data_IF_326480548252
#
_entry.id   IF_326480548252
#
_cell.length_a   1.000
_cell.length_b   1.000
_cell.length_c   1.000
_cell.angle_alpha   90.00
_cell.angle_beta   90.00
_cell.angle_gamma   90.00
#
_symmetry.space_group_name_H-M   'P 1'
#
loop_
_entity.id
_entity.type
_entity.pdbx_description
1 polymer ?
#
# COMPACT_ATOMS: atom_id res chain seq x y z
N UNK A 1 2.78 98.68 -4.42
CA UNK A 1 3.39 97.64 -5.82
C UNK A 1 4.05 96.43 -5.32
N UNK A 2 3.03 95.96 -4.92
CA UNK A 2 3.06 93.96 -5.03
C UNK A 2 3.30 93.01 -6.02
N UNK A 3 4.45 92.46 -5.53
CA UNK A 3 4.59 90.99 -7.07
C UNK A 3 4.33 89.86 -5.64
N UNK A 4 3.10 89.65 -6.24
CA UNK A 4 2.83 88.28 -5.83
C UNK A 4 3.59 87.10 -6.82
N UNK A 5 4.15 86.15 -5.58
CA UNK A 5 4.95 85.02 -6.79
C UNK A 5 3.77 83.84 -6.59
N UNK A 6 3.79 82.79 -7.80
CA UNK A 6 3.32 81.94 -7.91
C UNK A 6 3.61 80.26 -7.45
N UNK A 7 3.44 80.29 -6.12
CA UNK A 7 3.79 78.67 -5.20
C UNK A 7 3.46 77.59 -6.58
N UNK A 8 4.60 76.80 -6.89
CA UNK A 8 4.01 75.46 -7.54
C UNK A 8 4.12 74.29 -6.65
N UNK A 9 3.03 73.56 -5.87
CA UNK A 9 3.36 72.61 -5.36
C UNK A 9 3.09 71.66 -6.41
N UNK A 10 3.93 70.74 -6.76
CA UNK A 10 3.83 69.49 -7.40
C UNK A 10 3.98 68.08 -6.51
N UNK A 11 3.01 67.81 -5.99
CA UNK A 11 2.52 66.73 -4.76
C UNK A 11 2.74 65.47 -6.38
N UNK A 12 3.57 64.73 -6.43
CA UNK A 12 3.40 63.65 -7.32
C UNK A 12 3.55 62.89 -6.38
N UNK A 13 2.41 61.93 -5.85
CA UNK A 13 2.41 60.96 -5.24
C UNK A 13 2.74 59.93 -6.43
N UNK A 14 3.81 59.16 -6.17
CA UNK A 14 4.15 58.08 -6.78
C UNK A 14 3.54 56.91 -5.75
N UNK A 15 2.72 56.44 -6.89
CA UNK A 15 2.25 55.41 -6.68
C UNK A 15 2.68 54.09 -7.20
N UNK A 16 3.30 53.72 -5.47
CA UNK A 16 4.10 52.41 -6.01
C UNK A 16 2.87 50.98 -7.08
N UNK A 17 3.48 50.83 -7.68
CA UNK A 17 2.48 49.40 -8.67
C UNK A 17 2.07 48.43 -7.39
N UNK A 18 1.49 47.99 -7.67
CA UNK A 18 0.90 46.73 -6.73
C UNK A 18 1.62 45.62 -7.00
N UNK A 19 2.65 45.29 -6.25
CA UNK A 19 3.59 44.27 -6.55
C UNK A 19 2.95 42.62 -6.59
N UNK A 20 2.65 42.34 -7.50
CA UNK A 20 2.01 41.04 -7.58
C UNK A 20 2.32 40.12 -6.96
N UNK A 21 1.85 39.94 -5.69
CA UNK A 21 1.82 39.03 -4.51
C UNK A 21 1.61 37.67 -5.30
N UNK A 22 2.43 37.23 -5.78
CA UNK A 22 2.92 35.73 -6.36
C UNK A 22 2.20 34.98 -5.15
N UNK A 23 1.58 34.06 -5.61
CA UNK A 23 1.24 33.13 -4.57
C UNK A 23 2.13 32.12 -3.82
N UNK A 24 2.17 32.57 -2.91
CA UNK A 24 3.23 32.04 -1.66
C UNK A 24 1.66 30.89 -1.07
N UNK A 25 2.00 29.91 -1.16
CA UNK A 25 1.38 29.23 -0.39
C UNK A 25 1.93 28.97 0.87
N UNK A 26 1.00 29.27 1.73
CA UNK A 26 1.48 29.21 3.06
C UNK A 26 2.42 28.14 3.94
N UNK A 27 3.45 27.62 4.23
CA UNK A 27 3.96 26.87 4.96
C UNK A 27 3.90 25.57 5.07
N UNK A 28 2.49 25.87 5.58
CA UNK A 28 1.54 24.39 6.25
C UNK A 28 0.68 23.78 5.20
N UNK A 29 0.65 25.06 4.32
CA UNK A 29 -0.09 24.07 2.99
C UNK A 29 1.13 22.83 1.96
N UNK A 30 2.48 23.87 2.14
CA UNK A 30 3.29 22.63 1.63
C UNK A 30 3.39 21.30 2.20
N UNK A 31 3.60 21.31 3.54
CA UNK A 31 3.75 20.40 4.33
C UNK A 31 2.80 19.24 4.08
N UNK A 32 1.37 19.93 4.32
CA UNK A 32 0.30 19.13 4.32
C UNK A 32 0.35 18.50 2.63
N UNK A 33 0.13 19.29 1.45
CA UNK A 33 0.64 18.95 0.25
C UNK A 33 1.78 17.37 0.12
N UNK A 34 3.00 17.52 0.72
CA UNK A 34 3.96 17.15 0.68
C UNK A 34 3.46 15.49 1.52
N UNK A 35 2.79 15.57 2.44
CA UNK A 35 2.31 14.51 3.19
C UNK A 35 1.20 13.76 2.85
N UNK A 36 0.23 14.15 2.29
CA UNK A 36 -0.48 13.70 1.81
C UNK A 36 -0.27 13.12 0.52
N UNK A 37 0.78 13.95 -0.91
CA UNK A 37 1.11 13.10 -1.96
C UNK A 37 2.23 11.93 -1.73
N UNK A 38 2.83 11.89 -0.74
CA UNK A 38 4.08 10.95 0.03
C UNK A 38 3.01 9.72 0.41
N UNK A 39 2.04 10.20 1.39
CA UNK A 39 1.05 9.13 1.34
C UNK A 39 0.61 8.28 0.08
N UNK A 40 -0.32 9.19 -0.64
CA UNK A 40 -0.77 8.83 -1.93
C UNK A 40 -0.24 7.83 -2.84
N UNK A 41 1.05 8.51 -3.08
CA UNK A 41 2.27 8.27 -4.04
C UNK A 41 2.88 6.39 -3.17
N UNK A 42 2.39 6.43 -2.12
CA UNK A 42 3.04 5.70 -1.64
C UNK A 42 2.36 4.33 -1.79
N UNK A 43 0.96 4.39 -1.07
CA UNK A 43 0.26 3.42 -0.67
C UNK A 43 -0.63 3.21 -2.47
N UNK A 44 -0.46 3.87 -3.14
CA UNK A 44 -0.71 3.92 -4.39
C UNK A 44 0.31 2.93 -5.00
N UNK A 45 1.75 2.73 -5.16
CA UNK A 45 2.54 2.02 -5.40
C UNK A 45 2.54 0.69 -4.72
N UNK A 46 2.15 0.47 -3.09
CA UNK A 46 2.03 -0.55 -2.76
C UNK A 46 0.64 -1.48 -3.11
N UNK A 47 -0.77 -0.95 -2.99
CA UNK A 47 -1.66 -1.24 -3.61
C UNK A 47 -1.44 -1.77 -5.32
N UNK A 48 -1.21 -1.35 -6.16
CA UNK A 48 -0.92 -1.46 -7.63
C UNK A 48 -0.19 -2.45 -7.83
N UNK A 49 1.36 -1.69 -7.30
CA UNK A 49 2.88 -2.71 -8.10
C UNK A 49 2.91 -3.47 -7.13
N UNK A 50 2.93 -3.60 -6.12
CA UNK A 50 3.16 -4.78 -5.07
C UNK A 50 2.12 -5.74 -4.86
N UNK A 51 0.81 -5.16 -4.15
CA UNK A 51 -0.27 -6.13 -4.41
C UNK A 51 -0.83 -6.41 -5.53
N UNK A 52 -1.08 -6.07 -6.52
CA UNK A 52 -2.31 -6.48 -7.62
C UNK A 52 -1.23 -7.07 -8.15
N UNK A 53 0.11 -6.74 -8.97
CA UNK A 53 0.83 -6.77 -9.68
C UNK A 53 1.64 -7.93 -9.43
N UNK A 54 2.59 -7.86 -8.27
CA UNK A 54 3.28 -8.59 -7.64
C UNK A 54 2.98 -9.78 -7.34
N UNK A 55 1.91 -9.60 -6.05
CA UNK A 55 1.25 -10.52 -5.03
C UNK A 55 0.24 -11.10 -6.07
N UNK A 56 -0.89 -10.64 -6.37
CA UNK A 56 -2.21 -11.78 -7.09
C UNK A 56 -1.30 -12.25 -8.75
N UNK A 57 -0.45 -11.02 -9.24
CA UNK A 57 -0.53 -11.27 -10.87
C UNK A 57 -1.84 -11.07 -11.48
N UNK A 58 -2.84 -9.61 -11.22
CA UNK A 58 -4.03 -9.65 -11.32
C UNK A 58 -3.66 -9.01 -13.08
N UNK A 59 -3.06 -8.63 -13.25
CA UNK A 59 -2.58 -8.31 -14.43
C UNK A 59 -1.13 -8.38 -15.24
N UNK A 60 -0.62 -7.96 -16.25
CA UNK A 60 0.59 -7.91 -16.43
C UNK A 60 1.12 -6.51 -17.31
N UNK A 61 2.42 -6.39 -17.85
CA UNK A 61 3.04 -5.20 -18.25
C UNK A 61 4.40 -5.40 -18.75
N UNK A 62 4.77 -4.54 -19.72
CA UNK A 62 6.23 -4.81 -20.61
C UNK A 62 7.21 -4.93 -19.02
N UNK A 63 8.33 -5.02 -19.89
CA UNK A 63 9.62 -5.02 -19.14
C UNK A 63 9.77 -3.85 -18.89
N UNK A 64 9.56 -2.79 -19.61
CA UNK A 64 10.04 -1.54 -19.75
C UNK A 64 8.87 -1.06 -18.06
N UNK A 65 7.43 -0.86 -18.19
CA UNK A 65 6.64 -0.15 -17.49
C UNK A 65 6.71 -1.28 -16.04
N UNK A 66 7.47 -2.50 -16.28
CA UNK A 66 7.60 -2.88 -14.65
C UNK A 66 8.98 -2.55 -13.80
N UNK A 67 9.70 -1.94 -14.77
CA UNK A 67 10.96 -1.05 -13.83
C UNK A 67 10.53 0.01 -13.60
N UNK A 68 9.63 0.75 -14.58
CA UNK A 68 9.58 2.00 -14.07
C UNK A 68 8.16 2.42 -13.01
N UNK A 69 7.18 0.98 -12.91
CA UNK A 69 6.72 1.03 -11.42
C UNK A 69 7.20 0.36 -10.25
N UNK A 70 8.84 -0.10 -10.57
CA UNK A 70 9.67 -0.61 -9.31
C UNK A 70 10.40 0.62 -8.58
N UNK A 71 11.02 1.24 -9.74
CA UNK A 71 11.85 2.63 -9.44
C UNK A 71 10.83 3.69 -8.86
N UNK A 72 9.48 3.78 -9.29
CA UNK A 72 8.44 4.32 -8.85
C UNK A 72 8.21 4.00 -7.27
N UNK A 73 7.51 2.91 -7.00
CA UNK A 73 7.63 2.34 -5.66
C UNK A 73 9.16 2.64 -4.36
N UNK A 74 10.18 2.57 -5.47
CA UNK A 74 11.30 2.91 -4.52
C UNK A 74 11.48 4.28 -4.42
N UNK A 75 10.99 5.22 -5.40
CA UNK A 75 11.08 6.73 -4.69
C UNK A 75 9.74 6.87 -3.94
N UNK A 76 8.69 6.54 -4.35
CA UNK A 76 7.26 6.91 -3.27
C UNK A 76 7.21 5.94 -1.91
N UNK A 77 8.01 5.12 -1.34
CA UNK A 77 8.26 4.15 -0.09
C UNK A 77 9.60 5.06 0.26
N UNK A 78 10.49 5.26 -0.29
CA UNK A 78 11.49 6.45 0.06
C UNK A 78 12.44 5.13 1.36
N UNK A 79 13.00 5.73 2.21
CA UNK A 79 13.20 5.01 3.22
C UNK A 79 12.67 3.38 3.73
N UNK A 80 11.15 3.43 3.79
CA UNK A 80 10.24 2.44 4.14
C UNK A 80 10.19 1.46 2.60
N UNK A 81 11.45 1.50 1.70
CA UNK A 81 11.24 0.54 0.49
C UNK A 81 10.77 -1.00 0.82
N UNK A 82 9.66 -1.54 0.23
CA UNK A 82 9.63 -2.34 0.21
C UNK A 82 9.60 -3.53 -1.06
N UNK A 83 10.84 -4.41 -0.85
CA UNK A 83 10.75 -5.48 -1.97
C UNK A 83 9.99 -6.41 -2.13
N UNK A 84 9.45 -6.49 -3.22
CA UNK A 84 8.26 -7.06 -4.12
C UNK A 84 8.08 -8.52 -4.04
N UNK A 85 9.91 -9.36 -4.02
CA UNK A 85 9.59 -10.60 -3.57
C UNK A 85 9.33 -10.91 -2.09
N UNK A 86 9.93 -10.34 -1.19
CA UNK A 86 9.74 -10.39 0.04
C UNK A 86 7.68 -10.17 0.45
N UNK A 87 7.35 -9.23 0.02
CA UNK A 87 5.76 -8.56 0.04
C UNK A 87 4.86 -9.49 -0.89
N UNK A 88 5.50 -10.18 -1.81
CA UNK A 88 4.68 -11.32 -2.48
C UNK A 88 4.77 -12.58 -1.99
N UNK A 89 5.74 -13.09 -1.13
CA UNK A 89 6.03 -14.25 -0.64
C UNK A 89 5.08 -13.96 0.36
N UNK A 90 4.86 -13.13 1.63
CA UNK A 90 3.96 -12.89 2.39
C UNK A 90 2.63 -12.56 2.32
N UNK A 91 2.73 -12.05 1.69
CA UNK A 91 0.70 -11.95 1.10
C UNK A 91 -0.09 -12.83 0.75
N UNK A 92 1.02 -14.00 0.01
CA UNK A 92 0.66 -15.15 -0.49
C UNK A 92 0.28 -15.84 0.62
N UNK A 93 1.42 -16.43 1.45
CA UNK A 93 1.41 -17.05 2.64
C UNK A 93 -0.28 -16.42 3.56
N UNK A 94 0.09 -15.42 3.61
CA UNK A 94 -1.66 -14.90 4.67
C UNK A 94 -2.67 -15.38 3.88
N UNK A 95 -3.07 -15.14 2.55
CA UNK A 95 -4.25 -15.64 1.74
C UNK A 95 -4.13 -17.55 2.14
N UNK A 96 -3.20 -17.73 1.90
CA UNK A 96 -3.34 -19.38 1.72
C UNK A 96 -3.71 -19.93 3.75
N UNK A 97 -3.16 -19.26 4.51
CA UNK A 97 -3.35 -19.39 6.09
C UNK A 97 -3.91 -18.55 6.68
N UNK A 98 -4.27 -17.84 6.05
CA UNK A 98 -5.47 -16.35 6.65
C UNK A 98 -6.01 -16.92 7.90
N UNK A 99 -5.71 -15.86 9.16
CA UNK A 99 -6.01 -16.12 10.54
C UNK A 99 -6.23 -17.32 11.28
N UNK A 100 -5.09 -17.84 10.76
CA UNK A 100 -4.07 -18.94 11.84
C UNK A 100 -3.12 -18.82 12.13
N UNK A 101 -2.12 -19.72 12.89
CA UNK A 101 -0.70 -19.66 13.15
C UNK A 101 0.33 -19.04 12.67
N UNK A 102 -0.48 -19.87 11.13
CA UNK A 102 0.53 -19.85 10.55
C UNK A 102 0.43 -18.23 9.70
N UNK A 103 -0.55 -17.53 9.43
CA UNK A 103 -0.53 -16.03 9.26
C UNK A 103 0.79 -15.41 9.46
N UNK A 104 1.15 -14.75 8.18
CA UNK A 104 2.06 -13.59 8.87
C UNK A 104 1.63 -12.47 9.36
N UNK A 105 0.53 -12.15 8.93
CA UNK A 105 -0.28 -10.87 9.41
C UNK A 105 -1.00 -11.25 10.27
N UNK A 106 -1.84 -12.13 10.96
CA UNK A 106 -3.46 -12.20 11.67
C UNK A 106 -3.47 -11.36 12.84
N UNK A 107 -3.58 -10.66 13.06
CA UNK A 107 -4.18 -9.45 14.56
C UNK A 107 -4.41 -10.75 15.33
N UNK A 108 -5.11 -11.58 15.35
CA UNK A 108 -5.85 -12.42 16.20
C UNK A 108 -4.97 -13.42 17.05
N UNK A 109 -3.85 -13.15 17.00
CA UNK A 109 -2.71 -13.95 17.14
C UNK A 109 -1.57 -13.27 18.42
N UNK A 110 -2.25 -11.61 18.09
CA UNK A 110 -1.58 -10.48 18.76
C UNK A 110 -2.46 -9.60 19.49
N UNK A 111 -1.46 -9.25 21.07
CA UNK A 111 -1.91 -8.62 22.44
C UNK A 111 -2.24 -6.60 21.53
N UNK A 112 -1.33 -6.43 20.23
CA UNK A 112 -1.33 -4.95 20.26
C UNK A 112 -0.67 -5.01 18.05
N UNK A 113 -0.46 -4.18 17.44
CA UNK A 113 -0.45 -4.07 16.42
C UNK A 113 1.30 -3.77 16.38
N UNK A 114 1.77 -3.52 17.50
CA UNK A 114 3.25 -3.79 17.29
C UNK A 114 4.19 -4.94 17.31
N UNK A 115 3.34 -5.66 18.30
CA UNK A 115 3.64 -7.08 18.35
C UNK A 115 3.52 -8.04 16.87
N UNK A 116 2.10 -7.59 16.24
CA UNK A 116 2.58 -7.85 14.98
C UNK A 116 3.01 -7.42 13.79
N UNK A 117 3.02 -6.04 14.27
CA UNK A 117 4.56 -6.02 13.19
C UNK A 117 6.19 -6.00 13.48
N UNK A 118 6.14 -6.55 14.28
CA UNK A 118 7.34 -6.83 14.88
C UNK A 118 7.66 -8.47 14.33
N UNK A 119 6.86 -9.01 14.27
CA UNK A 119 6.71 -10.78 13.64
C UNK A 119 6.82 -10.64 12.36
N UNK A 120 5.99 -9.92 11.34
CA UNK A 120 5.59 -9.71 9.82
C UNK A 120 7.00 -9.12 9.72
N UNK A 121 7.94 -8.07 10.47
CA UNK A 121 8.96 -7.48 9.82
C UNK A 121 10.10 -8.50 9.68
N UNK A 122 10.11 -9.50 11.02
CA UNK A 122 11.53 -10.76 10.63
C UNK A 122 10.88 -11.65 9.84
N UNK A 123 9.40 -12.03 9.28
CA UNK A 123 9.28 -13.19 8.53
C UNK A 123 9.50 -12.31 6.96
N UNK A 124 9.48 -11.03 6.92
CA UNK A 124 9.31 -10.09 5.39
C UNK A 124 11.16 -10.06 5.42
N UNK A 125 11.98 -9.79 6.30
CA UNK A 125 13.25 -9.90 6.28
C UNK A 125 13.91 -11.39 5.73
N UNK A 126 13.22 -12.06 6.26
CA UNK A 126 14.02 -13.43 5.82
C UNK A 126 13.76 -13.52 4.88
N UNK A 127 12.54 -13.36 4.19
CA UNK A 127 12.10 -13.71 2.58
C UNK A 127 13.41 -12.54 1.85
N UNK A 128 12.51 -11.40 2.08
CA UNK A 128 13.51 -9.94 1.27
C UNK A 128 14.82 -9.95 1.00
N UNK A 129 15.57 -10.40 2.49
CA UNK A 129 16.92 -10.84 2.21
C UNK A 129 17.09 -12.28 1.70
N UNK A 130 16.24 -13.13 1.41
CA UNK A 130 16.48 -14.49 0.72
C UNK A 130 17.30 -15.23 2.12
N UNK A 131 17.31 -15.02 3.56
CA UNK A 131 17.71 -15.86 4.27
C UNK A 131 17.13 -17.37 4.80
N UNK A 132 15.70 -17.36 4.27
CA UNK A 132 14.59 -18.40 4.32
C UNK A 132 14.14 -18.57 3.12
N UNK A 133 14.48 -19.76 2.28
CA UNK A 133 13.46 -20.14 1.41
C UNK A 133 12.30 -20.26 1.59
N UNK A 134 10.95 -19.99 0.59
CA UNK A 134 9.98 -20.40 1.16
C UNK A 134 9.04 -21.23 0.27
N UNK A 135 8.01 -21.89 0.91
CA UNK A 135 7.25 -23.13 0.63
C UNK A 135 7.42 -22.60 -1.58
N UNK A 136 7.58 -23.41 -2.38
CA UNK A 136 8.04 -23.70 -3.97
C UNK A 136 6.74 -22.81 -4.23
N UNK A 137 5.32 -22.98 -3.53
CA UNK A 137 4.19 -22.42 -4.09
C UNK A 137 4.00 -21.18 -3.91
N UNK A 138 4.84 -20.13 -3.24
CA UNK A 138 4.78 -19.19 -2.40
C UNK A 138 6.28 -18.43 -3.63
N UNK A 139 6.65 -19.03 -4.30
CA UNK A 139 7.87 -18.74 -4.95
C UNK A 139 8.06 -17.89 -6.37
N UNK A 140 8.24 -17.29 -6.78
CA UNK A 140 8.38 -16.95 -8.28
C UNK A 140 7.01 -15.80 -8.49
N UNK A 141 7.77 -15.16 -10.13
CA UNK A 141 6.63 -14.65 -11.03
C UNK A 141 6.60 -13.21 -10.43
N UNK A 142 7.19 -12.68 -9.44
CA UNK A 142 7.19 -11.07 -8.69
C UNK A 142 7.94 -10.71 -9.84
N UNK A 143 7.98 -9.08 -9.67
CA UNK A 143 9.18 -8.35 -10.44
C UNK A 143 10.74 -8.29 -9.59
N UNK A 144 11.44 -8.72 -10.47
CA UNK A 144 13.19 -8.69 -10.27
C UNK A 144 14.17 -7.58 -10.81
N UNK A 145 14.66 -6.92 -9.82
CA UNK A 145 15.59 -5.68 -10.14
C UNK A 145 16.65 -6.00 -8.95
N UNK A 146 17.58 -7.02 -8.99
CA UNK A 146 18.35 -7.12 -7.76
C UNK A 146 18.89 -5.78 -7.50
N UNK A 147 19.80 -4.52 -8.53
CA UNK A 147 20.44 -3.90 -8.40
C UNK A 147 19.64 -3.02 -7.14
N UNK A 148 18.46 -2.44 -7.59
CA UNK A 148 17.38 -1.33 -7.26
C UNK A 148 16.80 -1.86 -5.81
N UNK A 149 16.74 -3.72 -5.88
CA UNK A 149 16.58 -3.70 -4.86
C UNK A 149 17.73 -3.79 -3.62
N UNK A 150 18.75 -3.84 -3.95
CA UNK A 150 20.02 -3.97 -2.84
C UNK A 150 19.99 -2.53 -2.39
N UNK A 151 19.55 -1.08 -3.39
CA UNK A 151 20.04 0.15 -3.01
C UNK A 151 18.52 0.32 -2.10
N UNK A 152 17.44 0.18 -1.95
CA UNK A 152 16.74 0.54 -1.33
C UNK A 152 16.25 0.01 0.11
N UNK A 153 17.19 -1.21 -0.11
CA UNK A 153 17.58 -2.16 1.28
C UNK A 153 18.63 -1.68 1.68
N UNK A 154 19.59 -0.56 1.52
CA UNK A 154 20.63 -0.29 2.60
C UNK A 154 20.60 0.56 2.96
N UNK A 155 21.10 0.45 4.31
CA UNK A 155 20.66 1.69 5.44
C UNK A 155 21.93 3.08 4.95
N UNK A 156 22.13 2.76 4.29
CA UNK A 156 22.95 4.22 3.49
C UNK A 156 21.63 5.12 2.63
N UNK A 157 21.13 4.70 1.91
CA UNK A 157 19.62 5.29 1.31
C UNK A 157 18.89 5.48 1.86
N UNK A 158 18.30 4.05 2.94
CA UNK A 158 17.38 4.46 4.18
C UNK A 158 17.74 6.26 4.93
N UNK A 159 19.22 6.19 5.71
CA UNK A 159 19.10 7.32 5.97
C UNK A 159 19.05 8.94 4.83
N UNK A 160 20.00 8.55 4.19
CA UNK A 160 19.21 9.97 3.28
C UNK A 160 17.56 10.41 2.60
N UNK A 161 16.68 9.06 2.22
CA UNK A 161 15.45 9.40 2.20
C UNK A 161 15.17 10.31 3.97
N UNK A 162 15.30 9.58 5.12
CA UNK A 162 15.04 10.30 6.41
C UNK A 162 15.54 11.56 6.10
N UNK A 163 16.99 12.29 5.97
CA UNK A 163 17.38 13.27 5.97
C UNK A 163 16.72 14.35 4.75
N UNK A 164 16.41 13.81 3.53
CA UNK A 164 15.32 14.65 2.75
C UNK A 164 14.16 14.50 2.73
N UNK A 165 13.58 13.70 3.87
CA UNK A 165 12.06 14.40 4.44
C UNK A 165 12.38 15.16 5.48
N UNK A 166 13.33 15.19 6.12
CA UNK A 166 13.99 16.13 7.47
C UNK A 166 14.17 17.25 6.71
N UNK A 167 15.02 17.47 5.93
CA UNK A 167 15.08 18.94 5.15
C UNK A 167 14.02 19.74 4.57
N UNK A 168 12.92 18.71 4.55
CA UNK A 168 11.29 19.55 4.20
C UNK A 168 11.22 20.15 5.33
N UNK A 169 10.72 19.13 6.37
CA UNK A 169 10.29 19.77 7.39
C UNK A 169 11.19 20.87 8.27
N UNK A 170 12.57 21.04 7.85
CA UNK A 170 13.32 22.12 7.98
C UNK A 170 13.26 23.10 7.93
N UNK A 171 12.73 23.41 6.61
CA UNK A 171 12.75 24.55 5.62
C UNK A 171 11.13 25.16 5.91
N UNK A 172 10.05 24.24 5.95
CA UNK A 172 8.98 24.71 5.62
C UNK A 172 7.74 24.33 7.38
N UNK A 173 8.46 23.70 8.14
CA UNK A 173 7.07 23.77 9.26
C UNK A 173 7.39 25.14 9.91
N UNK A 174 6.47 25.51 10.44
CA UNK A 174 5.66 26.60 11.11
C UNK A 174 6.06 26.96 12.47
N UNK A 175 6.06 25.35 13.04
CA UNK A 175 6.74 25.23 14.65
C UNK A 175 7.13 23.67 14.74
N UNK A 176 7.60 23.51 15.85
CA UNK A 176 8.32 22.05 15.86
C UNK A 176 7.23 20.98 16.19
N UNK A 177 5.66 21.42 16.48
CA UNK A 177 4.76 20.30 16.38
C UNK A 177 4.56 19.22 15.35
N UNK A 178 4.91 20.14 13.83
CA UNK A 178 4.93 19.47 12.45
C UNK A 178 5.91 18.27 12.51
N UNK A 179 7.14 18.41 13.21
CA UNK A 179 8.13 17.33 12.67
C UNK A 179 7.46 15.83 13.57
N UNK A 180 6.12 15.75 13.97
CA UNK A 180 5.48 14.60 14.73
C UNK A 180 5.05 14.11 13.87
N UNK A 181 4.89 14.50 12.46
CA UNK A 181 4.63 13.69 11.27
C UNK A 181 6.05 12.92 10.77
N UNK A 182 7.19 13.25 10.77
CA UNK A 182 8.33 12.56 10.48
C UNK A 182 8.22 11.11 10.48
N UNK A 183 8.04 10.56 12.03
CA UNK A 183 8.02 9.49 11.70
C UNK A 183 6.93 8.36 11.03
N UNK A 184 5.66 9.02 10.57
CA UNK A 184 4.91 8.56 9.30
C UNK A 184 5.97 8.33 7.92
N UNK A 185 6.58 9.37 7.80
CA UNK A 185 7.35 9.38 6.37
C UNK A 185 8.21 8.11 6.50
N UNK A 186 8.98 7.95 7.73
CA UNK A 186 10.40 7.18 7.53
C UNK A 186 9.53 5.69 7.44
N UNK A 187 8.03 5.17 7.96
CA UNK A 187 7.79 3.91 7.67
C UNK A 187 6.59 3.49 6.85
N UNK A 188 6.71 4.62 6.15
CA UNK A 188 5.13 4.91 5.75
C UNK A 188 4.44 3.43 4.75
N UNK A 189 5.73 2.29 4.46
CA UNK A 189 5.34 1.16 3.38
C UNK A 189 4.29 0.13 4.90
N UNK A 190 4.98 -0.40 6.19
CA UNK A 190 4.83 -0.82 6.92
C UNK A 190 3.33 -0.15 7.22
N UNK A 191 3.52 1.01 7.90
CA UNK A 191 2.19 1.31 8.34
C UNK A 191 0.54 1.28 7.52
N UNK A 192 1.01 1.35 6.16
CA UNK A 192 0.03 1.12 5.77
C UNK A 192 -0.49 -0.70 5.81
N UNK A 193 0.45 -1.66 5.72
CA UNK A 193 0.49 -2.73 6.15
C UNK A 193 -0.74 -2.88 7.49
N UNK A 194 0.00 -2.56 8.14
CA UNK A 194 -0.34 -2.07 9.77
C UNK A 194 -1.67 -2.00 9.58
N UNK A 195 -2.16 -1.02 9.67
CA UNK A 195 -3.62 -0.23 9.06
C UNK A 195 -4.45 -1.73 8.48
N UNK A 196 -4.41 -1.83 7.17
CA UNK A 196 -4.66 -3.25 6.18
C UNK A 196 -5.12 -3.76 7.26
N UNK A 197 -3.94 -4.65 7.57
CA UNK A 197 -3.89 -6.19 8.40
C UNK A 197 -5.01 -6.24 9.16
N UNK A 198 -4.42 -5.30 10.40
CA UNK A 198 -5.11 -4.82 11.20
C UNK A 198 -6.58 -4.97 11.27
N UNK A 199 -6.82 -3.30 11.10
CA UNK A 199 -7.93 -3.13 11.13
C UNK A 199 -8.85 -3.64 9.75
N UNK A 200 -8.38 -4.68 8.65
CA UNK A 200 -9.24 -5.61 7.64
C UNK A 200 -9.69 -6.74 8.12
N UNK A 201 -9.06 -7.72 9.55
CA UNK A 201 -9.16 -8.63 9.94
C UNK A 201 -9.94 -8.55 11.48
N UNK A 202 -10.11 -7.09 12.30
CA UNK A 202 -10.66 -7.10 13.11
C UNK A 202 -12.37 -5.97 13.08
N UNK A 203 -12.20 -5.26 12.21
CA UNK A 203 -13.34 -3.78 12.01
C UNK A 203 -13.95 -3.98 10.77
N UNK A 204 -15.43 -3.51 11.18
CA UNK A 204 -16.03 -3.61 9.67
C UNK A 204 -17.18 -4.48 9.22
N UNK A 205 -17.70 -4.49 8.83
CA UNK A 205 -18.61 -5.33 8.17
C UNK A 205 -18.24 -6.30 7.12
N UNK A 206 -19.31 -7.62 6.57
CA UNK A 206 -18.69 -8.67 6.11
C UNK A 206 -19.76 -8.49 4.58
N UNK A 207 -18.97 -8.48 3.43
CA UNK A 207 -19.93 -9.30 2.32
C UNK A 207 -20.17 -10.68 1.86
N UNK A 208 -19.05 -11.40 2.59
CA UNK A 208 -19.19 -13.08 1.90
C UNK A 208 -18.66 -13.85 3.69
N UNK A 209 -19.18 -14.72 3.48
CA UNK A 209 -19.06 -15.46 4.44
C UNK A 209 -17.64 -16.54 4.38
N UNK A 210 -16.45 -15.95 3.94
CA UNK A 210 -15.24 -16.29 4.23
C UNK A 210 -15.05 -17.11 5.29
N UNK A 211 -14.08 -18.21 4.91
CA UNK A 211 -13.79 -18.55 6.35
C UNK A 211 -12.42 -17.96 7.20
N UNK A 212 -12.30 -16.68 6.75
CA UNK A 212 -11.30 -15.85 8.01
C UNK A 212 -11.54 -14.45 8.51
N UNK A 213 -10.76 -13.82 9.00
CA UNK A 213 -11.68 -12.84 9.92
C UNK A 213 -11.89 -11.84 9.18
N UNK A 214 -11.94 -12.05 7.71
CA UNK A 214 -11.50 -10.36 6.97
C UNK A 214 -12.26 -9.75 7.10
N UNK A 215 -12.91 -8.44 7.18
CA UNK A 215 -14.21 -7.49 7.14
C UNK A 215 -13.55 -6.31 6.25
N UNK A 216 -14.70 -5.57 5.52
CA UNK A 216 -14.33 -4.31 4.69
C UNK A 216 -14.74 -3.01 5.87
N UNK A 217 -13.59 -2.46 6.11
CA UNK A 217 -13.55 -1.57 7.34
C UNK A 217 -14.30 -0.32 6.48
N UNK A 218 -13.60 0.42 5.47
CA UNK A 218 -14.01 1.61 4.98
C UNK A 218 -15.47 1.52 3.97
N UNK A 219 -16.35 2.08 4.02
CA UNK A 219 -17.12 2.14 2.61
C UNK A 219 -16.60 3.20 1.79
N UNK A 220 -15.99 4.31 1.47
CA UNK A 220 -15.00 5.16 0.88
C UNK A 220 -13.45 4.92 1.33
N UNK A 221 -12.68 4.27 0.78
CA UNK A 221 -11.24 3.64 1.20
C UNK A 221 -10.35 4.58 0.35
N UNK A 222 -10.40 6.32 0.43
CA UNK A 222 -9.21 6.72 -0.39
C UNK A 222 -7.91 6.08 0.65
N UNK A 223 -7.59 6.14 1.77
CA UNK A 223 -6.56 5.84 2.78
C UNK A 223 -5.61 5.10 2.41
N UNK A 224 -6.47 4.24 1.71
CA UNK A 224 -5.06 3.25 1.39
C UNK A 224 -6.09 2.06 0.02
N UNK A 225 -6.65 3.19 -0.71
CA UNK A 225 -6.92 2.58 -2.28
C UNK A 225 -7.56 1.35 -2.35
N UNK A 226 -8.57 0.93 -1.63
CA UNK A 226 -9.14 0.16 -1.70
C UNK A 226 -9.09 -0.97 -0.80
N UNK A 227 -8.16 -1.27 -0.17
CA UNK A 227 -7.61 -2.23 0.88
C UNK A 227 -7.92 -2.64 1.86
N UNK A 228 -9.17 -1.72 2.65
CA UNK A 228 -9.64 -2.06 3.81
C UNK A 228 -10.76 -2.43 2.93
N UNK A 229 -11.11 -3.49 1.86
CA UNK A 229 -12.15 -3.84 1.34
C UNK A 229 -11.26 -5.32 1.52
N UNK A 230 -11.25 -5.56 2.73
CA UNK A 230 -10.33 -6.69 3.08
C UNK A 230 -11.23 -8.54 2.32
N UNK A 231 -12.47 -8.47 2.85
CA UNK A 231 -13.61 -9.15 2.74
C UNK A 231 -14.04 -9.80 1.31
N UNK A 232 -13.81 -8.37 0.95
CA UNK A 232 -14.31 -8.70 -0.72
C UNK A 232 -13.08 -9.46 -1.12
N UNK A 233 -11.72 -9.04 -0.93
CA UNK A 233 -10.58 -9.05 -1.76
C UNK A 233 -9.86 -10.65 -1.52
N UNK A 234 -10.56 -11.10 -0.31
CA UNK A 234 -10.18 -12.65 0.13
C UNK A 234 -11.02 -13.59 -0.60
N UNK A 235 -12.28 -13.33 -0.37
CA UNK A 235 -13.27 -14.09 -1.92
C UNK A 235 -12.87 -13.62 -2.88
N UNK A 236 -12.43 -13.18 -3.31
CA UNK A 236 -12.35 -12.73 -4.75
C UNK A 236 -10.78 -11.72 -5.44
N UNK A 237 -9.87 -12.70 -4.69
CA UNK A 237 -8.65 -12.17 -4.57
C UNK A 237 -8.32 -11.69 -6.12
N UNK A 238 -8.65 -11.83 -7.38
CA UNK A 238 -8.27 -12.14 -8.56
C UNK A 238 -8.87 -10.96 -9.21
N UNK A 239 -10.07 -10.10 -8.30
CA UNK A 239 -10.48 -8.94 -8.84
C UNK A 239 -9.63 -7.84 -8.82
N UNK A 240 -9.48 -7.55 -9.83
CA UNK A 240 -9.00 -6.22 -9.71
C UNK A 240 -9.68 -4.98 -9.26
N UNK A 241 -10.63 -5.27 -8.93
CA UNK A 241 -11.77 -3.61 -8.09
C UNK A 241 -12.11 -4.66 -6.91
N UNK A 242 -11.73 -4.03 -5.89
CA UNK A 242 -12.04 -4.74 -4.31
C UNK A 242 -13.56 -4.32 -4.29
N UNK A 243 -14.12 -3.35 -4.42
CA UNK A 243 -15.17 -2.66 -4.44
C UNK A 243 -16.30 -3.75 -5.39
N UNK A 244 -17.09 -3.75 -4.18
CA UNK A 244 -18.66 -4.73 -4.81
C UNK A 244 -19.83 -4.37 -4.54
N UNK A 245 -20.41 -3.58 -3.50
CA UNK A 245 -21.56 -3.21 -3.11
C UNK A 245 -21.28 -1.78 -4.08
N UNK A 246 -22.29 -1.26 -4.38
CA UNK A 246 -22.96 -0.04 -5.31
C UNK A 246 -22.09 1.53 -4.14
N UNK A 247 -22.03 1.01 -3.25
CA UNK A 247 -21.72 2.13 -2.68
C UNK A 247 -19.95 2.31 -1.70
N UNK A 248 -19.77 1.04 -2.21
CA UNK A 248 -18.39 0.55 -2.02
C UNK A 248 -17.31 1.30 -3.41
N UNK A 249 -16.47 2.06 -2.80
CA UNK A 249 -15.46 2.80 -4.08
C UNK A 249 -14.04 2.22 -3.74
N UNK A 250 -13.12 1.34 -4.80
CA UNK A 250 -11.84 1.05 -4.92
C UNK A 250 -11.40 2.50 -5.63
N UNK A 251 -10.64 3.16 -5.50
CA UNK A 251 -10.11 4.19 -6.21
C UNK A 251 -8.84 4.42 -6.86
N UNK A 252 -8.21 2.54 -6.47
CA UNK A 252 -6.96 2.60 -7.41
C UNK A 252 -8.01 1.90 -8.90
N UNK A 253 -9.02 1.06 -8.90
CA UNK A 253 -9.80 0.72 -9.97
C UNK A 253 -9.54 1.39 -11.09
N UNK A 254 -10.19 2.26 -10.95
CA UNK A 254 -10.36 3.85 -12.32
C UNK A 254 -9.12 3.71 -12.87
N UNK A 255 -8.01 4.18 -12.02
CA UNK A 255 -6.51 4.35 -12.52
C UNK A 255 -6.29 3.39 -12.94
N UNK A 256 -6.18 1.27 -12.89
CA UNK A 256 -5.84 0.56 -13.86
C UNK A 256 -6.68 0.57 -14.90
N UNK A 257 -8.21 0.95 -14.64
CA UNK A 257 -8.99 0.86 -16.17
C UNK A 257 -7.94 1.64 -16.83
N UNK A 258 -7.49 2.83 -16.44
CA UNK A 258 -6.91 3.74 -17.33
C UNK A 258 -5.64 3.59 -17.99
N UNK A 259 -4.81 2.95 -16.88
CA UNK A 259 -3.88 2.16 -17.49
C UNK A 259 -3.77 1.38 -18.33
N UNK A 260 -4.91 0.60 -18.60
CA UNK A 260 -5.10 -0.49 -19.26
C UNK A 260 -5.74 -0.36 -20.61
N UNK A 261 -6.73 0.96 -20.58
CA UNK A 261 -7.09 1.58 -22.08
C UNK A 261 -6.02 2.25 -22.63
N UNK A 262 -4.93 2.70 -22.17
CA UNK A 262 -3.27 3.02 -22.96
C UNK A 262 -2.60 2.03 -23.47
N UNK A 263 -2.51 0.78 -22.57
CA UNK A 263 -2.03 0.21 -23.09
C UNK A 263 -0.57 -0.46 -22.63
N UNK A 264 -0.56 0.23 -20.97
CA UNK A 264 0.63 -0.18 -19.71
C UNK A 264 0.18 -1.13 -19.01
N UNK A 265 -1.22 -1.55 -18.82
CA UNK A 265 -2.10 -3.12 -18.09
C UNK A 265 -2.33 -3.38 -19.28
N UNK A 266 -1.90 -4.50 -19.51
CA UNK A 266 -2.17 -5.63 -20.17
C UNK A 266 -2.89 -7.15 -19.53
N UNK A 267 -3.31 -7.88 -19.96
CA UNK A 267 -4.26 -9.31 -19.64
C UNK A 267 -4.93 -9.02 -18.57
N UNK A 268 -5.47 -7.95 -17.97
CA UNK A 268 -6.26 -7.67 -16.69
C UNK A 268 -7.04 -8.26 -16.24
N UNK A 269 -7.33 -9.12 -14.99
CA UNK A 269 -7.79 -10.32 -14.72
C UNK A 269 -9.68 -9.63 -14.85
N UNK A 270 -10.49 -10.88 -15.40
CA UNK A 270 -11.70 -10.31 -15.66
C UNK A 270 -12.67 -11.24 -14.42
N UNK A 271 -11.98 -11.46 -13.22
CA UNK A 271 -12.49 -11.56 -11.96
C UNK A 271 -13.08 -10.54 -11.73
N UNK A 272 -14.49 -10.45 -11.45
CA UNK A 272 -15.29 -9.71 -10.28
C UNK A 272 -16.14 -10.28 -9.53
N UNK A 273 -15.86 -9.19 -8.01
CA UNK A 273 -16.79 -9.29 -7.11
C UNK A 273 -18.18 -9.52 -6.99
N UNK A 274 -19.24 -10.01 -6.93
CA UNK A 274 -20.39 -10.07 -7.23
C UNK A 274 -20.61 -10.36 -5.44
N UNK A 275 -21.95 -9.28 -5.08
CA UNK A 275 -22.14 -9.32 -3.56
C UNK A 275 -23.37 -10.34 -4.22
N UNK A 276 -23.87 -11.36 -3.39
CA UNK A 276 -24.79 -12.43 -3.52
C UNK A 276 -26.38 -11.81 -4.04
N UNK A 277 -27.13 -12.02 -4.65
CA UNK A 277 -28.58 -11.15 -4.18
C UNK A 277 -29.25 -11.87 -3.46
N UNK A 278 -29.83 -10.94 -2.32
CA UNK A 278 -30.40 -11.78 -1.63
C UNK A 278 -31.02 -12.82 -1.42
N UNK A 279 -30.35 -13.77 -0.86
CA UNK A 279 -30.98 -15.09 -1.01
C UNK A 279 -32.15 -14.76 0.48
N UNK A 280 -33.03 -15.48 0.22
CA UNK A 280 -34.28 -15.10 1.20
C UNK A 280 -33.60 -15.44 2.47
N UNK A 281 -33.85 -14.48 3.63
CA UNK A 281 -33.24 -14.72 5.14
C UNK A 281 -33.48 -16.14 5.59
N UNK A 282 -32.79 -17.22 5.81
CA UNK A 282 -32.91 -18.39 5.81
C UNK A 282 -32.09 -19.44 5.87
N UNK A 283 -30.87 -19.29 4.85
CA UNK A 283 -30.18 -20.23 4.49
C UNK A 283 -29.00 -19.44 4.61
N UNK A 284 -28.29 -19.30 6.06
CA UNK A 284 -26.47 -20.20 5.70
C UNK A 284 -26.16 -20.91 4.96
N UNK A 285 -25.50 -20.54 3.95
CA UNK A 285 -25.05 -21.36 3.02
C UNK A 285 -23.35 -21.76 3.65
N UNK A 286 -23.63 -23.32 3.98
CA UNK A 286 -22.11 -23.89 4.32
C UNK A 286 -20.82 -22.88 3.79
N UNK A 287 -20.15 -23.07 4.65
CA UNK A 287 -18.86 -22.59 3.95
C UNK A 287 -18.19 -23.65 3.33
N UNK A 288 -18.27 -22.93 1.83
CA UNK A 288 -17.31 -23.30 0.59
C UNK A 288 -16.06 -23.69 0.92
N UNK A 289 -15.91 -24.73 1.13
CA UNK A 289 -14.44 -25.29 1.23
C UNK A 289 -13.23 -24.72 0.11
N UNK A 290 -12.81 -23.70 -0.18
CA UNK A 290 -11.93 -23.55 -0.70
C UNK A 290 -10.85 -24.57 -1.48
N UNK A 291 -11.60 -25.54 -2.47
CA UNK A 291 -11.00 -26.62 -3.00
C UNK A 291 -9.78 -26.50 -3.13
N UNK A 292 -8.51 -26.93 -2.42
CA UNK A 292 -7.19 -27.19 -2.70
C UNK A 292 -7.26 -28.65 -2.36
N UNK A 293 -7.11 -29.18 -3.33
CA UNK A 293 -6.88 -31.06 -3.43
C UNK A 293 -6.42 -31.00 -1.53
N UNK A 294 -6.91 -31.70 -0.79
CA UNK A 294 -6.17 -31.93 0.57
C UNK A 294 -5.06 -33.45 -0.24
N UNK A 295 -3.98 -33.16 -0.18
CA UNK A 295 -3.01 -34.21 0.05
C UNK A 295 -3.14 -35.01 1.02
N UNK A 296 -3.41 -36.83 0.64
CA UNK A 296 -3.88 -37.46 1.69
C UNK A 296 -1.97 -37.69 2.29
N UNK A 297 -2.47 -37.45 3.81
CA UNK A 297 -1.18 -37.65 4.83
C UNK A 297 -1.66 -39.48 4.83
N UNK A 298 -0.64 -39.88 4.12
CA UNK A 298 -1.04 -41.78 4.06
C UNK A 298 0.42 -42.06 3.44
N UNK A 299 0.88 -42.59 4.35
CA UNK A 299 2.19 -43.84 4.09
C UNK A 299 3.82 -42.48 3.91
N UNK A 300 4.37 -42.70 5.47
CA UNK A 300 5.61 -42.90 5.77
C UNK A 300 5.84 -44.18 6.71
N UNK A 301 5.41 -45.45 6.22
CA UNK A 301 5.33 -46.49 6.53
C UNK A 301 7.19 -47.56 6.82
N UNK A 302 7.54 -46.75 7.54
CA UNK A 302 8.76 -48.05 7.99
C UNK A 302 9.67 -48.63 6.57
N UNK A 303 10.69 -47.95 6.70
CA UNK A 303 12.05 -49.35 6.11
C UNK A 303 13.13 -49.17 7.14
N UNK A 304 13.09 -50.20 8.54
CA UNK A 304 14.25 -50.49 9.08
C UNK A 304 15.32 -50.63 8.02
N UNK A 305 16.84 -50.08 8.63
CA UNK A 305 17.47 -50.90 7.78
C UNK A 305 17.80 -52.19 8.80
N UNK A 306 17.62 -53.30 7.63
CA UNK A 306 18.42 -54.24 8.91
C UNK A 306 19.98 -54.64 8.74
N UNK A 307 20.63 -55.60 9.33
CA UNK A 307 21.94 -55.10 10.03
C UNK A 307 22.83 -55.95 8.68
N UNK A 308 24.32 -55.53 8.39
CA UNK A 308 25.29 -56.60 8.29
C UNK A 308 26.16 -54.92 8.21
#
# INVERSE_FOLDING_TARGET
MEFRAPGRTNDETMTVPPEARGVSSSPMVVLLAFFATHWLASVFCQTFFLHRYGAHRQFTMSKGWERAFHLLTYVTQGSSYLNPRGYAILHRMHHAFSDTERDPHSPLFHSNVGSLMWKTKHQYDDFAYRRVAPEARFEGGTPDWPALDRLGQSWPMRILWIGLYTSVYVVFAPSLWWFLLLPAHFVMGPIHGAIVNWSGHKYGYRNFASADQSRNTLIFDFLTFGELFQNNHHEFSMSPNFAVRRFEIDPAYPIIRLLAAVGIVKNLSTQRGRYPRVAPQGELAPARSTGLPATPAAELVEAAPAAE
#
